data_IF_830919993769
#
_entry.id   IF_830919993769
#
_cell.length_a   1.000
_cell.length_b   1.000
_cell.length_c   1.000
_cell.angle_alpha   90.00
_cell.angle_beta   90.00
_cell.angle_gamma   90.00
#
_symmetry.space_group_name_H-M   'P 1'
#
loop_
_entity.id
_entity.type
_entity.pdbx_description
1 polymer ?
#
# COMPACT_ATOMS: atom_id res chain seq x y z
N UNK A 1 -17.66 34.89 -6.77
CA UNK A 1 -16.36 34.98 -6.24
C UNK A 1 -15.84 33.34 -5.54
N UNK A 2 -15.12 32.52 -6.73
CA UNK A 2 -14.26 31.14 -6.53
C UNK A 2 -13.43 31.36 -5.51
N UNK A 3 -13.10 31.17 -4.50
CA UNK A 3 -11.86 31.13 -3.58
C UNK A 3 -11.18 29.96 -3.72
N UNK A 4 -10.43 30.20 -4.84
CA UNK A 4 -9.03 29.17 -5.34
C UNK A 4 -8.34 28.98 -3.30
N UNK A 5 -8.81 27.85 -3.06
CA UNK A 5 -7.92 27.28 -2.03
C UNK A 5 -6.32 26.85 -2.11
N UNK A 6 -5.19 28.05 -2.58
CA UNK A 6 -4.24 27.47 -2.22
C UNK A 6 -3.89 26.89 -1.45
N UNK A 7 -3.68 25.15 -2.33
CA UNK A 7 -3.03 24.17 -1.26
C UNK A 7 -1.45 24.28 -1.03
N UNK A 8 -0.89 24.65 0.11
CA UNK A 8 0.36 24.81 0.18
C UNK A 8 0.47 23.51 -0.02
N UNK A 9 1.32 23.16 -0.91
CA UNK A 9 1.94 21.50 -0.57
C UNK A 9 3.33 22.02 0.31
N UNK A 10 3.21 22.00 1.50
CA UNK A 10 4.50 22.20 2.34
C UNK A 10 4.73 20.39 2.48
N UNK A 11 6.11 20.28 1.59
CA UNK A 11 6.71 19.18 1.65
C UNK A 11 7.35 19.78 3.09
N UNK A 12 7.59 19.56 3.79
CA UNK A 12 8.43 19.55 5.42
C UNK A 12 8.90 18.52 4.68
N UNK A 13 10.51 18.83 4.36
CA UNK A 13 11.90 18.33 3.88
C UNK A 13 12.39 18.52 6.20
N UNK A 14 11.87 17.03 6.73
CA UNK A 14 12.32 16.82 7.25
C UNK A 14 13.49 16.60 7.15
N UNK A 15 15.13 17.13 7.16
CA UNK A 15 16.36 16.93 6.95
C UNK A 15 16.52 16.25 8.65
N UNK A 16 16.41 15.00 8.65
CA UNK A 16 17.24 13.87 9.76
C UNK A 16 18.62 13.93 9.53
N UNK A 17 19.16 14.93 9.86
CA UNK A 17 20.76 14.74 10.17
C UNK A 17 21.19 14.08 11.41
N UNK A 18 21.09 12.52 11.31
CA UNK A 18 21.21 12.16 12.12
C UNK A 18 21.86 10.41 11.56
N UNK A 19 22.93 10.08 11.52
CA UNK A 19 23.49 8.45 11.21
C UNK A 19 22.74 7.83 10.07
N UNK A 20 23.19 7.25 9.17
CA UNK A 20 23.27 6.41 7.85
C UNK A 20 22.30 4.95 8.11
N UNK A 21 20.90 5.52 8.04
CA UNK A 21 19.78 4.84 7.92
C UNK A 21 19.42 4.82 7.00
N UNK A 22 18.76 3.83 6.64
CA UNK A 22 18.48 3.90 4.74
C UNK A 22 17.25 3.93 4.86
N UNK A 23 17.00 5.62 4.73
CA UNK A 23 15.59 6.24 4.49
C UNK A 23 15.48 5.52 2.94
N UNK A 24 14.47 5.14 2.69
CA UNK A 24 13.74 4.53 1.11
C UNK A 24 13.21 5.45 0.44
N UNK A 25 12.93 6.51 -0.26
CA UNK A 25 11.80 7.19 -0.72
C UNK A 25 11.46 5.75 -1.97
N UNK A 26 9.72 5.63 -2.23
CA UNK A 26 8.72 5.01 -3.15
C UNK A 26 8.03 5.51 -4.01
N UNK A 27 8.29 5.72 -4.99
CA UNK A 27 7.33 6.45 -5.96
C UNK A 27 6.28 4.93 -7.05
N UNK A 28 5.18 5.31 -7.14
CA UNK A 28 4.92 4.17 -7.78
C UNK A 28 3.35 5.03 -8.44
N UNK A 29 3.42 4.66 -9.71
CA UNK A 29 2.18 5.35 -10.87
C UNK A 29 1.20 3.60 -10.88
N UNK A 30 -0.03 3.92 -10.64
CA UNK A 30 -0.68 2.41 -11.31
C UNK A 30 -1.77 3.01 -12.22
N UNK A 31 -2.21 1.75 -12.62
CA UNK A 31 -3.15 2.28 -13.99
C UNK A 31 -4.41 0.66 -13.90
N UNK A 32 -6.06 1.27 -13.52
CA UNK A 32 -6.23 0.26 -13.39
C UNK A 32 -7.54 0.01 -14.78
N UNK A 33 -7.07 -1.40 -15.32
CA UNK A 33 -7.67 -1.11 -17.17
C UNK A 33 -8.92 -0.84 -17.40
N UNK A 34 -9.57 -1.65 -16.44
CA UNK A 34 -11.07 -1.59 -16.46
C UNK A 34 -11.61 -0.30 -16.45
N UNK A 35 -11.30 -0.16 -15.23
CA UNK A 35 -11.99 1.57 -14.41
C UNK A 35 -11.37 2.73 -14.93
N UNK A 36 -10.48 2.37 -15.99
CA UNK A 36 -9.76 3.35 -16.71
C UNK A 36 -9.16 4.79 -15.64
N UNK A 37 -8.42 4.29 -14.70
CA UNK A 37 -8.34 4.99 -13.59
C UNK A 37 -6.60 5.09 -13.13
N UNK A 38 -6.14 5.90 -12.94
CA UNK A 38 -4.91 6.57 -12.99
C UNK A 38 -4.60 6.65 -11.49
N UNK A 39 -3.28 6.31 -10.57
CA UNK A 39 -2.98 7.05 -9.21
C UNK A 39 -2.06 7.11 -9.15
N UNK A 40 -0.82 8.23 -8.61
CA UNK A 40 0.14 8.11 -7.73
C UNK A 40 0.53 7.79 -6.61
N UNK A 41 1.51 7.07 -5.97
CA UNK A 41 1.51 7.07 -4.66
C UNK A 41 3.18 7.63 -4.45
N UNK A 42 3.77 8.41 -3.34
CA UNK A 42 4.62 8.53 -2.64
C UNK A 42 4.74 8.43 -0.92
N UNK A 43 5.80 7.13 -1.05
CA UNK A 43 5.82 6.77 0.42
C UNK A 43 7.67 7.24 0.36
N UNK A 44 7.67 7.93 2.09
CA UNK A 44 9.13 7.47 2.39
C UNK A 44 9.13 6.46 3.72
N UNK A 45 9.94 5.51 3.87
CA UNK A 45 9.84 4.87 5.14
C UNK A 45 11.16 4.56 5.64
N UNK A 46 11.70 4.51 6.59
CA UNK A 46 12.69 4.09 7.55
C UNK A 46 12.59 3.30 8.50
N UNK A 47 13.71 2.72 8.89
CA UNK A 47 13.70 1.97 10.81
C UNK A 47 15.15 2.60 11.58
N UNK A 48 14.33 2.48 12.53
CA UNK A 48 15.27 2.88 13.78
C UNK A 48 15.53 1.78 14.87
N UNK A 49 16.86 0.78 14.91
CA UNK A 49 16.44 -0.43 15.74
C UNK A 49 15.26 -1.21 14.96
N UNK A 50 14.71 -1.60 16.16
CA UNK A 50 13.46 -2.96 15.79
C UNK A 50 11.64 -1.81 15.21
N UNK A 51 12.54 -0.52 15.37
CA UNK A 51 10.79 0.36 15.13
C UNK A 51 11.16 0.47 13.46
N UNK A 52 10.30 0.63 12.84
CA UNK A 52 9.83 1.24 11.26
C UNK A 52 8.55 1.80 11.16
N UNK A 53 8.63 2.89 10.70
CA UNK A 53 7.76 3.87 10.20
C UNK A 53 8.19 4.41 8.60
N UNK A 54 6.58 4.52 8.31
CA UNK A 54 6.86 5.12 7.08
C UNK A 54 5.12 6.07 6.68
N UNK A 55 5.62 6.74 5.69
CA UNK A 55 4.65 7.95 5.27
C UNK A 55 4.01 8.20 3.65
N UNK A 56 2.96 7.63 3.44
CA UNK A 56 2.56 7.43 2.34
C UNK A 56 1.45 8.17 2.25
N UNK A 57 1.77 8.95 0.40
CA UNK A 57 0.51 9.75 0.17
C UNK A 57 0.15 9.29 -1.30
N UNK A 58 -0.85 9.26 -1.76
CA UNK A 58 -0.95 8.96 -3.06
C UNK A 58 -2.36 10.17 -3.81
N UNK A 59 -2.24 10.39 -4.79
CA UNK A 59 -3.26 11.42 -5.81
C UNK A 59 -3.31 10.62 -7.16
N UNK A 60 -4.56 11.05 -7.03
CA UNK A 60 -5.06 10.51 -8.53
C UNK A 60 -5.85 11.90 -9.19
N UNK A 61 -6.20 12.26 -10.26
CA UNK A 61 -6.91 13.06 -10.98
C UNK A 61 -8.40 13.02 -10.76
N UNK A 62 -8.95 14.16 -10.77
CA UNK A 62 -10.31 14.26 -10.46
C UNK A 62 -11.30 13.15 -11.42
N UNK A 63 -12.36 12.30 -11.31
CA UNK A 63 -13.07 11.99 -12.15
C UNK A 63 -13.84 12.53 -12.93
N UNK A 64 -13.66 11.66 -14.33
CA UNK A 64 -14.99 12.46 -15.32
C UNK A 64 -16.05 11.93 -15.21
N UNK A 65 -16.99 12.64 -16.18
CA UNK A 65 -18.48 11.70 -16.02
C UNK A 65 -18.36 10.48 -16.42
N UNK A 66 -17.84 9.43 -17.49
CA UNK A 66 -17.63 8.65 -17.69
C UNK A 66 -16.92 7.37 -16.32
N UNK A 67 -16.24 8.39 -15.23
CA UNK A 67 -15.90 7.90 -14.39
C UNK A 67 -14.45 7.17 -14.52
N UNK A 68 -13.64 7.88 -15.58
CA UNK A 68 -12.21 7.88 -15.67
C UNK A 68 -11.15 8.94 -14.78
N UNK A 69 -10.06 7.96 -15.05
CA UNK A 69 -9.09 9.34 -14.54
C UNK A 69 -8.04 9.36 -14.85
N UNK A 70 -7.88 10.23 -15.76
CA UNK A 70 -6.03 10.57 -16.63
C UNK A 70 -5.43 10.77 -15.52
N UNK A 71 -3.98 10.09 -16.31
CA UNK A 71 -2.82 9.92 -15.70
C UNK A 71 -2.39 11.43 -15.18
N UNK A 72 -2.43 12.27 -15.86
CA UNK A 72 -1.92 13.63 -15.46
C UNK A 72 -3.27 14.13 -15.72
N UNK A 73 -3.29 15.83 -14.49
CA UNK A 73 -4.95 16.39 -14.76
C UNK A 73 -5.07 16.94 -13.82
N UNK A 74 -6.00 17.83 -12.87
CA UNK A 74 -6.72 18.07 -11.93
C UNK A 74 -6.11 17.24 -10.79
N UNK A 75 -5.23 16.88 -9.90
CA UNK A 75 -4.62 16.15 -8.90
C UNK A 75 -4.93 16.30 -7.74
N UNK A 76 -5.97 15.35 -7.07
CA UNK A 76 -6.91 15.34 -5.54
C UNK A 76 -5.89 14.54 -5.30
N UNK A 77 -6.22 14.58 -3.82
CA UNK A 77 -5.51 14.07 -2.99
C UNK A 77 -6.27 12.56 -2.36
N UNK A 78 -5.56 11.73 -2.77
CA UNK A 78 -5.54 10.66 -2.35
C UNK A 78 -6.08 10.23 -1.02
N UNK A 79 -5.52 9.14 -0.16
CA UNK A 79 -5.89 8.47 0.89
C UNK A 79 -4.39 8.73 1.07
N UNK A 80 -3.63 9.31 2.26
CA UNK A 80 -2.84 8.95 3.02
C UNK A 80 -2.12 7.79 4.26
N UNK A 81 -1.09 7.38 4.69
CA UNK A 81 -1.15 6.17 5.19
C UNK A 81 0.15 6.70 6.44
N UNK A 82 -0.05 6.86 7.80
CA UNK A 82 1.35 7.06 8.74
C UNK A 82 1.22 5.21 8.84
N UNK A 83 2.07 4.27 8.33
CA UNK A 83 2.90 3.16 8.86
C UNK A 83 3.89 2.94 10.19
N UNK A 84 3.17 2.22 10.79
CA UNK A 84 4.82 2.28 11.95
C UNK A 84 4.32 1.15 12.75
N UNK A 85 5.52 0.70 13.52
CA UNK A 85 5.19 -0.73 14.33
C UNK A 85 6.90 -0.81 15.09
N UNK A 86 6.56 -2.21 15.20
CA UNK A 86 7.99 -3.37 15.74
C UNK A 86 8.33 -4.46 14.73
N UNK A 87 9.70 -5.32 14.71
CA UNK A 87 10.03 -5.88 13.99
C UNK A 87 10.99 -6.71 14.82
N UNK A 88 10.65 -7.79 15.45
CA UNK A 88 11.42 -8.43 16.75
C UNK A 88 12.21 -10.26 15.91
N UNK A 89 13.15 -9.87 15.71
CA UNK A 89 13.37 -11.15 15.37
C UNK A 89 13.13 -12.67 16.48
N UNK A 90 12.66 -13.52 16.10
CA UNK A 90 12.96 -14.58 17.13
C UNK A 90 13.53 -15.66 17.09
N UNK A 91 14.15 -15.96 15.88
CA UNK A 91 15.62 -16.59 15.65
C UNK A 91 16.76 -15.95 14.30
N UNK A 92 17.21 -17.07 13.69
CA UNK A 92 17.82 -16.40 12.41
C UNK A 92 17.05 -16.65 11.56
N UNK A 93 16.16 -17.21 10.95
CA UNK A 93 14.65 -17.97 10.62
C UNK A 93 13.43 -16.45 10.48
N UNK A 94 13.26 -16.80 11.66
CA UNK A 94 11.88 -16.80 11.95
C UNK A 94 11.63 -14.79 12.62
N UNK A 95 10.80 -14.06 12.02
CA UNK A 95 10.16 -13.17 12.76
C UNK A 95 9.11 -12.46 12.88
N UNK A 96 8.51 -11.48 14.16
CA UNK A 96 7.06 -11.21 14.33
C UNK A 96 7.24 -9.67 13.80
N UNK A 97 6.68 -8.54 13.33
CA UNK A 97 6.54 -7.87 13.03
C UNK A 97 4.98 -7.06 13.64
N UNK A 98 4.40 -6.85 14.87
CA UNK A 98 3.11 -6.11 15.31
C UNK A 98 3.20 -4.38 14.64
N UNK A 99 2.28 -3.89 14.37
CA UNK A 99 1.95 -3.14 13.82
C UNK A 99 0.27 -2.16 13.91
N UNK A 100 0.93 -0.94 13.51
CA UNK A 100 -0.85 -0.59 13.44
C UNK A 100 -0.73 0.82 12.38
N UNK A 101 -0.29 0.85 10.99
CA UNK A 101 -0.87 2.06 10.30
C UNK A 101 -2.40 2.57 10.65
N UNK A 102 -1.81 3.58 10.30
CA UNK A 102 -3.35 4.84 10.30
C UNK A 102 -3.49 5.32 8.99
N UNK A 103 -4.86 5.07 7.94
CA UNK A 103 -4.73 5.89 7.02
C UNK A 103 -5.88 7.19 7.23
N UNK A 104 -5.92 8.02 6.20
CA UNK A 104 -6.75 8.99 6.09
C UNK A 104 -7.16 9.70 4.90
N UNK A 105 -8.50 9.58 4.15
CA UNK A 105 -8.69 10.12 2.92
C UNK A 105 -10.43 10.07 3.09
N UNK A 106 -10.87 10.43 2.17
CA UNK A 106 -12.34 10.27 2.18
C UNK A 106 -13.14 10.78 3.08
N UNK A 107 -12.76 11.79 3.83
CA UNK A 107 -13.75 11.85 4.89
C UNK A 107 -14.08 11.05 5.92
N UNK A 108 -12.99 9.80 6.25
CA UNK A 108 -12.96 9.14 7.07
C UNK A 108 -11.16 8.83 7.49
N UNK A 109 -11.03 7.96 8.87
CA UNK A 109 -9.69 7.29 9.32
C UNK A 109 -9.95 5.78 9.17
N UNK A 110 -8.75 5.31 8.91
CA UNK A 110 -8.86 3.93 9.19
C UNK A 110 -7.77 3.69 9.81
N UNK A 111 -8.00 2.91 11.50
CA UNK A 111 -6.96 2.09 12.60
C UNK A 111 -7.02 0.67 11.79
N UNK A 112 -5.62 0.19 11.70
CA UNK A 112 -5.19 -1.10 11.03
C UNK A 112 -4.28 -2.24 11.68
N UNK A 113 -4.83 -2.26 13.28
CA UNK A 113 -3.73 -3.16 13.93
C UNK A 113 -3.38 -4.47 13.08
N UNK A 114 -2.52 -5.20 13.36
CA UNK A 114 -1.59 -5.75 12.23
C UNK A 114 -0.66 -6.57 12.98
N UNK A 115 -0.65 -8.15 12.52
CA UNK A 115 0.34 -9.09 13.12
C UNK A 115 0.85 -9.83 12.17
N UNK A 116 2.58 -9.40 11.48
CA UNK A 116 2.83 -10.66 10.51
C UNK A 116 3.63 -11.20 11.30
N UNK A 117 3.95 -12.45 10.93
CA UNK A 117 5.14 -13.53 10.87
C UNK A 117 5.82 -14.06 9.79
N UNK A 118 7.09 -13.64 9.81
CA UNK A 118 7.90 -14.10 8.68
C UNK A 118 9.00 -15.27 8.74
N UNK A 119 9.27 -16.12 7.57
CA UNK A 119 10.12 -16.74 8.09
C UNK A 119 10.98 -16.55 6.41
N UNK A 120 12.54 -16.60 6.78
CA UNK A 120 13.90 -16.50 6.14
C UNK A 120 14.29 -17.65 5.96
N UNK A 121 14.25 -18.36 4.39
CA UNK A 121 15.04 -19.79 4.35
C UNK A 121 16.29 -19.63 4.32
N UNK A 122 17.43 -20.38 5.26
CA UNK A 122 18.57 -20.33 5.11
C UNK A 122 19.49 -20.74 4.10
N UNK A 123 18.65 -21.72 3.03
CA UNK A 123 19.41 -22.54 2.14
C UNK A 123 19.37 -21.75 0.90
N UNK A 124 17.84 -20.96 0.89
CA UNK A 124 17.51 -20.25 -0.88
C UNK A 124 17.31 -19.05 -0.05
N UNK A 125 17.48 -18.36 -1.26
CA UNK A 125 17.42 -16.59 -1.09
C UNK A 125 15.74 -16.38 -0.95
N UNK A 126 15.15 -17.12 -0.50
CA UNK A 126 13.50 -17.35 -0.03
C UNK A 126 13.19 -16.63 1.06
N UNK A 127 12.11 -15.75 1.14
CA UNK A 127 11.59 -14.67 2.45
C UNK A 127 10.04 -15.58 2.11
N UNK A 128 9.45 -16.04 3.34
CA UNK A 128 7.49 -15.74 3.41
C UNK A 128 7.10 -14.95 4.54
N UNK A 129 5.79 -14.65 4.19
CA UNK A 129 5.22 -14.11 5.09
C UNK A 129 4.19 -14.24 5.51
N UNK A 130 3.04 -14.30 6.69
CA UNK A 130 1.76 -14.37 6.90
C UNK A 130 1.52 -13.20 7.46
N UNK A 131 0.35 -12.33 7.04
CA UNK A 131 -0.09 -10.99 8.00
C UNK A 131 -1.51 -10.95 8.20
N UNK A 132 -2.26 -11.08 9.73
CA UNK A 132 -3.35 -10.55 9.81
C UNK A 132 -3.54 -9.33 10.05
N UNK A 133 -4.39 -8.90 9.62
CA UNK A 133 -4.87 -6.91 9.97
C UNK A 133 -6.45 -7.06 10.15
N UNK A 134 -6.96 -6.11 11.22
CA UNK A 134 -8.06 -5.58 11.17
C UNK A 134 -8.32 -4.07 10.93
N UNK A 135 -9.33 -4.00 10.09
CA UNK A 135 -9.19 -1.92 9.80
C UNK A 135 -10.76 -1.86 10.15
N UNK A 136 -10.65 -0.46 10.84
CA UNK A 136 -11.73 -0.25 11.62
C UNK A 136 -11.69 1.18 11.05
N UNK A 137 -12.72 1.40 9.78
CA UNK A 137 -13.13 2.66 9.28
C UNK A 137 -13.91 3.25 9.72
N UNK A 138 -13.87 4.58 10.09
CA UNK A 138 -14.58 5.61 11.08
C UNK A 138 -14.80 6.92 9.76
N UNK A 139 -16.05 7.04 10.08
CA UNK A 139 -16.43 8.41 9.10
C UNK A 139 -16.79 9.63 9.82
N UNK A 140 -16.48 10.41 9.44
CA UNK A 140 -16.15 11.96 9.74
C UNK A 140 -17.63 12.64 10.05
N UNK A 141 -18.94 12.03 9.04
CA UNK A 141 -19.88 12.25 8.65
C UNK A 141 -20.87 11.48 9.60
N UNK A 142 -21.77 11.52 10.05
CA UNK A 142 -22.46 10.71 10.74
C UNK A 142 -23.48 9.88 9.93
N UNK A 143 -23.73 10.68 8.33
CA UNK A 143 -24.90 9.65 7.28
C UNK A 143 -23.58 8.88 6.53
N UNK A 144 -22.47 8.19 7.09
CA UNK A 144 -21.79 7.00 6.09
C UNK A 144 -21.50 6.04 7.46
N UNK A 145 -22.18 5.18 7.27
CA UNK A 145 -21.78 3.82 8.42
C UNK A 145 -20.06 3.50 8.40
N UNK A 146 -19.54 3.23 9.84
CA UNK A 146 -18.49 2.84 10.11
C UNK A 146 -18.63 1.06 9.50
N UNK A 147 -17.59 0.98 9.49
CA UNK A 147 -17.38 -0.83 9.06
C UNK A 147 -15.82 -1.32 9.11
N UNK A 148 -15.79 -2.48 9.94
CA UNK A 148 -14.76 -3.26 9.98
C UNK A 148 -14.69 -3.93 8.94
N UNK A 149 -13.00 -4.47 8.50
CA UNK A 149 -12.90 -5.44 7.55
C UNK A 149 -11.44 -5.94 8.21
N UNK A 150 -11.74 -7.73 7.94
CA UNK A 150 -10.44 -8.62 7.94
C UNK A 150 -9.11 -8.59 6.71
N UNK A 151 -8.18 -8.54 7.28
CA UNK A 151 -7.22 -9.41 5.65
C UNK A 151 -6.46 -9.88 6.27
N UNK A 152 -6.14 -10.70 5.71
CA UNK A 152 -4.84 -12.05 5.41
C UNK A 152 -4.11 -11.66 4.19
N UNK A 153 -2.91 -11.31 4.33
CA UNK A 153 -1.87 -11.38 3.45
C UNK A 153 -0.62 -12.65 3.61
N UNK A 154 -0.63 -13.27 2.35
CA UNK A 154 0.56 -14.33 2.45
C UNK A 154 1.47 -13.65 1.21
N UNK A 155 2.66 -13.24 1.55
CA UNK A 155 4.20 -12.38 0.90
C UNK A 155 5.08 -13.79 0.50
N UNK A 156 5.43 -13.64 -0.41
CA UNK A 156 6.79 -14.50 -0.44
C UNK A 156 7.19 -13.71 -1.68
N UNK A 157 8.71 -13.83 -0.90
CA UNK A 157 10.15 -12.72 -1.96
C UNK A 157 11.10 -13.63 -2.58
N UNK A 158 11.88 -13.89 -3.53
CA UNK A 158 12.79 -14.31 -4.18
C UNK A 158 13.52 -13.96 -4.56
N UNK A 159 14.94 -13.41 -3.98
CA UNK A 159 15.92 -12.81 -4.73
C UNK A 159 16.80 -13.38 -5.62
N UNK A 160 17.39 -12.70 -6.50
CA UNK A 160 18.46 -13.70 -7.65
C UNK A 160 19.40 -12.64 -8.16
N UNK A 161 20.43 -12.64 -7.30
CA UNK A 161 21.55 -11.65 -7.90
C UNK A 161 20.89 -10.35 -7.17
N UNK A 162 20.76 -9.21 -8.48
CA UNK A 162 20.40 -7.93 -7.86
C UNK A 162 18.80 -7.80 -8.49
N UNK A 163 18.01 -9.24 -9.20
CA UNK A 163 16.94 -8.67 -9.41
C UNK A 163 16.13 -9.30 -8.34
N UNK A 164 14.31 -9.47 -7.60
CA UNK A 164 14.21 -9.55 -7.00
C UNK A 164 12.32 -10.16 -7.00
N UNK A 165 11.76 -10.90 -7.04
CA UNK A 165 10.71 -11.30 -7.31
C UNK A 165 9.80 -11.35 -5.99
N UNK A 166 8.59 -10.97 -6.25
CA UNK A 166 7.67 -11.17 -5.30
C UNK A 166 5.86 -11.46 -5.52
N UNK A 167 5.99 -11.98 -4.97
CA UNK A 167 3.93 -12.56 -4.86
C UNK A 167 3.08 -11.74 -4.10
N UNK A 168 2.00 -11.51 -3.53
CA UNK A 168 1.33 -11.12 -2.48
C UNK A 168 -0.06 -11.69 -2.80
N UNK A 169 -1.01 -12.28 -1.73
CA UNK A 169 -2.32 -12.81 -2.02
C UNK A 169 -3.00 -11.94 -0.81
N UNK A 170 -3.61 -11.35 -1.20
CA UNK A 170 -4.82 -11.10 -0.22
C UNK A 170 -5.99 -11.42 -0.47
N UNK A 171 -6.68 -11.89 0.84
CA UNK A 171 -7.98 -12.42 1.64
C UNK A 171 -8.86 -10.74 2.31
N UNK A 172 -10.04 -10.88 1.93
CA UNK A 172 -10.75 -9.86 2.63
C UNK A 172 -11.61 -10.58 3.06
N UNK A 173 -12.01 -10.24 3.94
CA UNK A 173 -13.69 -9.91 4.64
C UNK A 173 -14.09 -8.65 5.47
N UNK A 174 -15.31 -8.01 4.80
CA UNK A 174 -15.79 -7.13 5.48
C UNK A 174 -16.64 -7.81 6.39
N UNK A 175 -16.93 -7.05 7.52
CA UNK A 175 -18.29 -7.42 8.74
C UNK A 175 -19.86 -7.09 8.33
N UNK A 176 -19.93 -5.48 7.51
CA UNK A 176 -20.68 -4.57 7.23
C UNK A 176 -21.36 -4.24 6.11
N UNK A 177 -20.31 -4.61 4.99
CA UNK A 177 -20.90 -4.44 3.87
C UNK A 177 -20.09 -5.17 2.73
N UNK A 178 -21.29 -5.71 1.31
CA UNK A 178 -20.46 -5.89 0.09
C UNK A 178 -19.46 -5.03 -0.32
N UNK A 179 -17.93 -6.16 -0.59
CA UNK A 179 -16.97 -5.46 -1.12
C UNK A 179 -16.79 -6.30 -3.10
N UNK A 180 -17.50 -7.45 -2.83
CA UNK A 180 -17.15 -8.04 -4.26
C UNK A 180 -18.44 -9.26 -4.88
N UNK A 181 -18.71 -8.90 -5.98
CA UNK A 181 -19.93 -9.82 -6.61
C UNK A 181 -21.02 -10.21 -5.15
N UNK A 182 -21.35 -9.03 -4.25
CA UNK A 182 -22.57 -8.87 -3.57
C UNK A 182 -22.14 -9.82 -2.28
N UNK A 183 -20.81 -10.19 -2.52
CA UNK A 183 -20.41 -10.61 -0.94
C UNK A 183 -19.80 -10.16 -0.16
N UNK A 184 -19.24 -10.65 1.20
CA UNK A 184 -18.73 -9.67 1.94
C UNK A 184 -17.15 -10.17 1.82
N UNK A 185 -16.71 -10.91 1.22
CA UNK A 185 -15.58 -11.64 0.65
C UNK A 185 -14.79 -10.59 -1.03
N UNK A 186 -13.39 -10.85 -0.73
CA UNK A 186 -12.87 -10.34 -1.58
C UNK A 186 -10.97 -11.11 -1.47
N UNK A 187 -10.45 -11.12 -2.60
CA UNK A 187 -9.22 -11.41 -2.89
C UNK A 187 -8.70 -10.89 -3.86
N UNK A 188 -7.43 -10.67 -3.96
CA UNK A 188 -5.99 -10.14 -4.72
C UNK A 188 -4.78 -10.75 -5.18
N UNK A 189 -4.42 -10.77 -6.06
CA UNK A 189 -3.39 -11.18 -6.19
C UNK A 189 -1.90 -10.43 -7.14
N UNK A 190 -1.00 -10.33 -6.63
CA UNK A 190 0.14 -9.29 -7.15
C UNK A 190 0.98 -9.88 -7.33
N UNK A 191 1.81 -9.88 -8.50
CA UNK A 191 3.04 -10.31 -9.30
C UNK A 191 3.79 -9.29 -9.64
N UNK A 192 5.02 -9.28 -8.81
CA UNK A 192 6.07 -8.31 -9.45
C UNK A 192 7.22 -8.87 -9.36
N UNK A 193 8.35 -7.46 -10.20
CA UNK A 193 9.64 -7.94 -10.15
C UNK A 193 10.14 -6.59 -10.25
N UNK A 194 11.40 -6.54 -9.79
CA UNK A 194 12.17 -5.48 -10.06
C UNK A 194 13.50 -5.65 -9.68
N UNK A 195 14.61 -4.84 -10.23
CA UNK A 195 16.19 -4.77 -9.95
C UNK A 195 16.91 -3.95 -9.44
N UNK A 196 17.74 -4.44 -8.49
CA UNK A 196 18.69 -3.28 -7.99
C UNK A 196 19.94 -2.47 -9.03
N UNK A 197 19.88 -1.51 -8.58
CA UNK A 197 20.56 -0.63 -9.74
C UNK A 197 21.36 0.79 -8.55
N UNK A 198 22.46 0.33 -8.15
CA UNK A 198 23.17 1.02 -6.87
C UNK A 198 21.89 1.28 -6.07
N UNK A 199 21.77 2.68 -5.82
CA UNK A 199 20.34 2.88 -5.03
C UNK A 199 19.46 2.89 -5.02
N UNK A 200 19.40 2.93 -6.73
CA UNK A 200 17.84 2.58 -7.46
C UNK A 200 17.69 1.49 -7.54
N UNK A 201 15.78 1.51 -7.61
CA UNK A 201 15.19 -0.28 -7.96
C UNK A 201 13.96 0.00 -7.97
N UNK A 202 13.96 0.32 -10.09
CA UNK A 202 12.73 0.01 -10.82
C UNK A 202 12.20 -1.25 -10.78
N UNK A 203 10.92 -1.31 -10.73
CA UNK A 203 10.10 -2.27 -10.50
C UNK A 203 8.75 -1.87 -11.64
N UNK A 204 8.24 -3.50 -11.65
CA UNK A 204 6.92 -3.39 -11.97
C UNK A 204 5.93 -4.30 -11.43
N UNK A 205 4.69 -4.29 -11.06
CA UNK A 205 3.73 -4.82 -10.00
C UNK A 205 2.69 -4.94 -11.49
N UNK A 206 2.09 -6.36 -11.30
CA UNK A 206 0.59 -6.75 -12.20
C UNK A 206 -0.35 -7.74 -11.20
N UNK A 207 -1.76 -6.88 -10.65
CA UNK A 207 -2.23 -7.41 -9.82
C UNK A 207 -3.76 -7.82 -10.83
N UNK A 208 -4.32 -8.58 -9.93
CA UNK A 208 -5.62 -9.32 -10.59
C UNK A 208 -6.67 -8.76 -8.97
N UNK A 209 -7.30 -7.49 -9.34
CA UNK A 209 -8.19 -7.19 -8.41
C UNK A 209 -9.60 -7.30 -8.46
N UNK A 210 -10.56 -6.94 -7.86
CA UNK A 210 -12.00 -6.83 -8.24
C UNK A 210 -12.64 -5.36 -8.61
N UNK A 211 -13.25 -5.14 -9.93
CA UNK A 211 -13.67 -3.81 -10.43
C UNK A 211 -14.75 -3.25 -9.72
N UNK A 212 -15.71 -3.80 -8.60
CA UNK A 212 -17.03 -3.27 -8.31
C UNK A 212 -17.17 -4.08 -7.00
N UNK A 213 -18.05 -3.86 -6.26
CA UNK A 213 -18.60 -4.55 -5.07
C UNK A 213 -19.81 -5.74 -5.67
N UNK A 214 -20.41 -5.42 -6.96
CA UNK A 214 -21.81 -5.77 -7.14
C UNK A 214 -21.42 -6.61 -8.19
N UNK A 215 -20.14 -7.00 -8.85
CA UNK A 215 -19.71 -7.26 -10.29
C UNK A 215 -18.47 -8.56 -9.58
N UNK A 216 -18.90 -9.26 -10.07
CA UNK A 216 -17.98 -10.91 -10.20
C UNK A 216 -16.60 -10.74 -11.30
N UNK A 217 -16.87 -9.06 -11.72
CA UNK A 217 -15.69 -8.88 -12.81
C UNK A 217 -14.45 -8.11 -12.20
N UNK A 218 -12.93 -8.76 -12.69
CA UNK A 218 -11.65 -8.59 -12.29
C UNK A 218 -11.22 -7.92 -13.19
N UNK A 219 -9.79 -7.56 -12.98
CA UNK A 219 -9.40 -6.15 -13.98
C UNK A 219 -7.63 -6.54 -13.49
N UNK A 220 -6.98 -5.97 -14.18
CA UNK A 220 -5.75 -6.36 -14.27
C UNK A 220 -5.63 -4.74 -13.71
N UNK A 221 -4.56 -4.57 -12.80
CA UNK A 221 -3.80 -3.57 -12.17
C UNK A 221 -2.39 -3.67 -12.48
N UNK A 222 -2.01 -2.19 -13.59
CA UNK A 222 -0.39 -2.70 -13.49
C UNK A 222 0.12 -1.40 -12.74
N UNK A 223 1.39 -1.40 -12.67
CA UNK A 223 2.08 -0.69 -11.80
C UNK A 223 3.72 -0.46 -11.66
N UNK A 224 3.53 0.63 -12.25
CA UNK A 224 4.98 1.11 -12.26
C UNK A 224 5.77 1.67 -11.28
N UNK A 225 6.96 1.20 -10.83
CA UNK A 225 7.63 1.94 -9.37
C UNK A 225 9.15 1.94 -9.46
N UNK A 226 9.61 3.34 -8.66
CA UNK A 226 10.79 3.43 -8.70
C UNK A 226 11.27 3.73 -6.84
N UNK A 227 11.90 2.92 -6.26
CA UNK A 227 12.95 3.43 -5.01
C UNK A 227 13.82 3.89 -5.15
N UNK A 228 13.96 4.65 -4.74
CA UNK A 228 15.53 5.16 -3.86
C UNK A 228 16.01 5.22 -2.57
N UNK A 229 17.09 4.29 -2.29
CA UNK A 229 17.58 3.96 -1.33
C UNK A 229 19.02 4.66 -0.50
N UNK A 230 19.00 5.75 0.28
CA UNK A 230 19.81 6.46 0.60
C UNK A 230 20.82 5.86 1.61
#
# INVERSE_FOLDING_TARGET
>A
MKHYNKISLSIAALVFTTSAQAVTLDIRHEYKHHAKQHATRVKVSDSIDNFYYGLESKFASEKREDGSQPAMGNLERGDSEIDWGFKFKLDDNWYIQPGMPIAFGDGKYTIKPQLRVGYKASSIPLTTALRYRREYSNYSEDSNDDYEQNKITFTMSYNHGKNKYWLEANYYRNEDKDIYNNTRENYDYILSAGRRMGSWFPYLEFADVSSSSSSDTRQLKTRVGLKYYY
#
